data_IF_998401381397
#
_entry.id   IF_998401381397
#
_cell.length_a   1.000
_cell.length_b   1.000
_cell.length_c   1.000
_cell.angle_alpha   90.00
_cell.angle_beta   90.00
_cell.angle_gamma   90.00
#
_symmetry.space_group_name_H-M   'P 1'
#
loop_
_entity.id
_entity.type
_entity.pdbx_description
1 polymer ?
#
# COMPACT_ATOMS: atom_id res chain seq x y z
N UNK A 1 27.25 -80.46 33.78
CA UNK A 1 26.13 -80.85 32.40
C UNK A 1 26.08 -79.56 31.33
N UNK A 2 26.06 -80.50 30.03
CA UNK A 2 26.23 -79.71 29.13
C UNK A 2 24.79 -78.96 29.03
N UNK A 3 24.19 -78.61 28.02
CA UNK A 3 23.15 -78.05 26.86
C UNK A 3 22.38 -76.99 27.37
N UNK A 4 21.64 -76.21 26.23
CA UNK A 4 21.88 -75.94 24.77
C UNK A 4 20.63 -74.56 24.99
N UNK A 5 20.57 -73.54 24.13
CA UNK A 5 20.07 -73.15 23.17
C UNK A 5 18.46 -73.14 23.34
N UNK A 6 17.90 -72.04 23.34
CA UNK A 6 17.17 -71.84 22.09
C UNK A 6 15.53 -70.12 22.72
N UNK A 7 15.70 -69.19 21.47
CA UNK A 7 14.62 -68.45 21.69
C UNK A 7 14.92 -67.35 22.66
N UNK A 8 14.87 -66.06 21.78
CA UNK A 8 14.19 -64.93 21.06
C UNK A 8 13.34 -64.12 21.46
N UNK A 9 12.47 -63.30 21.36
CA UNK A 9 11.24 -61.97 21.98
C UNK A 9 12.43 -61.31 23.27
N UNK A 10 12.44 -60.40 23.42
CA UNK A 10 12.33 -58.83 22.72
C UNK A 10 11.36 -57.56 23.76
N UNK A 11 12.77 -56.64 23.26
CA UNK A 11 12.75 -55.91 24.16
C UNK A 11 11.61 -54.97 24.58
N UNK A 12 11.40 -55.22 25.89
CA UNK A 12 10.43 -54.62 26.56
C UNK A 12 10.26 -52.94 26.47
N UNK A 13 8.81 -52.92 26.43
CA UNK A 13 8.10 -51.33 26.32
C UNK A 13 8.83 -50.39 26.66
N UNK A 14 9.99 -49.36 27.33
CA UNK A 14 9.82 -48.23 28.08
C UNK A 14 9.78 -46.62 27.08
N UNK A 15 9.10 -46.31 26.37
CA UNK A 15 9.02 -45.27 24.97
C UNK A 15 7.54 -44.69 25.53
N UNK A 16 6.57 -44.92 26.78
CA UNK A 16 5.13 -44.92 26.30
C UNK A 16 4.71 -43.32 27.45
N UNK A 17 6.19 -42.49 27.92
CA UNK A 17 5.64 -41.71 29.12
C UNK A 17 5.82 -40.65 28.69
N UNK A 18 6.76 -40.06 27.51
CA UNK A 18 6.74 -38.76 26.73
C UNK A 18 6.40 -38.23 25.11
N UNK A 19 5.37 -39.53 24.82
CA UNK A 19 4.92 -39.21 23.44
C UNK A 19 3.69 -38.19 23.57
N UNK A 20 2.64 -38.12 24.88
CA UNK A 20 1.50 -38.04 24.86
C UNK A 20 1.15 -36.01 25.13
N UNK A 21 2.39 -35.32 25.68
CA UNK A 21 2.24 -33.95 26.74
C UNK A 21 2.65 -33.16 25.06
N UNK A 22 3.50 -33.88 24.18
CA UNK A 22 3.86 -32.71 23.56
C UNK A 22 3.56 -32.05 22.11
N UNK A 23 2.07 -32.71 21.50
CA UNK A 23 1.76 -32.20 19.85
C UNK A 23 0.41 -31.31 20.42
N UNK A 24 -0.25 -31.43 21.50
CA UNK A 24 -0.65 -30.07 22.01
C UNK A 24 -0.45 -28.71 22.13
N UNK A 25 0.61 -28.30 22.69
CA UNK A 25 1.57 -27.12 22.72
C UNK A 25 1.91 -26.54 21.64
N UNK A 26 2.34 -27.20 20.71
CA UNK A 26 2.13 -26.10 18.84
C UNK A 26 1.12 -25.42 18.09
N UNK A 27 0.29 -26.26 18.94
CA UNK A 27 -1.04 -25.28 18.75
C UNK A 27 -1.83 -24.16 19.35
N UNK A 28 -1.20 -23.76 20.10
CA UNK A 28 -1.74 -22.90 21.33
C UNK A 28 -1.12 -21.22 21.11
N UNK A 29 -0.23 -21.15 20.12
CA UNK A 29 -0.15 -20.34 19.53
C UNK A 29 -1.23 -19.83 18.67
N UNK A 30 -2.06 -19.13 19.21
CA UNK A 30 -3.09 -18.19 18.63
C UNK A 30 -2.01 -17.46 18.10
N UNK A 31 -1.87 -17.15 16.89
CA UNK A 31 -1.78 -15.71 15.96
C UNK A 31 -2.11 -14.88 16.49
N UNK A 32 -1.71 -13.62 16.90
CA UNK A 32 -2.96 -12.51 17.20
C UNK A 32 -3.72 -12.61 15.55
N UNK A 33 -4.96 -12.25 15.70
CA UNK A 33 -5.47 -12.34 14.43
C UNK A 33 -5.45 -10.43 14.21
N UNK A 34 -4.06 -10.19 13.54
CA UNK A 34 -3.94 -8.64 13.22
C UNK A 34 -5.61 -8.14 12.57
N UNK A 35 -6.28 -7.46 13.69
CA UNK A 35 -7.40 -7.00 12.37
C UNK A 35 -7.36 -6.54 11.33
N UNK A 36 -7.90 -7.01 10.36
CA UNK A 36 -7.40 -6.80 8.89
C UNK A 36 -8.78 -5.60 8.79
N UNK A 37 -7.61 -4.53 9.07
CA UNK A 37 -8.16 -3.06 8.88
C UNK A 37 -8.72 -3.11 7.27
N UNK A 38 -9.94 -3.47 7.58
CA UNK A 38 -10.40 -3.11 5.60
C UNK A 38 -10.80 -1.80 5.19
N UNK A 39 -9.98 -1.54 4.11
CA UNK A 39 -9.81 -0.20 3.82
C UNK A 39 -11.46 -0.02 2.68
N UNK A 40 -11.77 0.76 3.30
CA UNK A 40 -13.27 1.19 2.76
C UNK A 40 -13.75 1.56 1.27
N UNK A 41 -14.20 1.29 0.84
CA UNK A 41 -14.82 1.72 -0.67
C UNK A 41 -14.60 3.31 -0.86
N UNK A 42 -13.98 3.41 -2.16
CA UNK A 42 -13.75 5.14 -2.45
C UNK A 42 -15.35 5.34 -2.55
N UNK A 43 -15.80 6.72 -2.29
CA UNK A 43 -16.88 7.67 -2.48
C UNK A 43 -16.48 8.43 -3.30
N UNK A 44 -17.88 8.46 -4.26
CA UNK A 44 -18.09 9.33 -5.31
C UNK A 44 -18.88 9.29 -6.58
N UNK A 45 -19.18 10.32 -7.40
CA UNK A 45 -19.91 9.33 -8.50
C UNK A 45 -18.95 8.96 -9.34
N UNK A 46 -17.81 9.13 -9.78
CA UNK A 46 -16.58 8.71 -10.90
C UNK A 46 -15.92 7.46 -9.93
N UNK A 47 -16.15 6.97 -8.99
CA UNK A 47 -15.45 5.71 -8.25
C UNK A 47 -15.95 4.56 -8.86
N UNK A 48 -16.94 4.45 -9.81
CA UNK A 48 -17.06 3.42 -10.60
C UNK A 48 -15.34 3.24 -11.87
N UNK A 49 -15.53 4.34 -12.40
CA UNK A 49 -14.33 4.70 -13.08
C UNK A 49 -12.70 4.42 -12.46
N UNK A 50 -12.89 4.74 -11.73
CA UNK A 50 -11.51 4.26 -10.91
C UNK A 50 -11.30 3.02 -10.83
N UNK A 51 -12.03 2.19 -10.20
CA UNK A 51 -12.19 1.15 -9.65
C UNK A 51 -11.97 0.32 -10.95
N UNK A 52 -12.24 0.61 -12.18
CA UNK A 52 -12.14 -0.28 -13.80
C UNK A 52 -10.54 0.09 -13.98
N UNK A 53 -10.18 1.64 -13.97
CA UNK A 53 -8.67 2.22 -14.36
C UNK A 53 -7.92 1.05 -13.39
N UNK A 54 -8.58 0.83 -12.27
CA UNK A 54 -6.61 0.57 -11.16
C UNK A 54 -7.88 -0.41 -10.20
N UNK A 55 -8.13 -1.81 -10.56
CA UNK A 55 -8.65 -2.72 -10.16
C UNK A 55 -8.17 -2.98 -8.95
N UNK A 56 -6.80 -2.88 -8.59
CA UNK A 56 -5.83 -3.22 -7.86
C UNK A 56 -5.82 -2.27 -6.70
N UNK A 57 -6.61 -1.18 -6.82
CA UNK A 57 -6.75 0.07 -5.99
C UNK A 57 -6.26 0.24 -4.23
N UNK A 58 -6.67 -0.98 -3.72
CA UNK A 58 -6.62 -1.36 -2.28
C UNK A 58 -5.38 -1.68 -2.27
N UNK A 59 -4.15 -2.30 -3.03
CA UNK A 59 -2.83 -2.27 -2.90
C UNK A 59 -2.35 -0.71 -3.11
N UNK A 60 -2.75 0.61 -2.91
CA UNK A 60 -2.24 1.77 -2.93
C UNK A 60 -2.16 2.56 -1.60
N UNK A 61 -2.86 1.32 -0.71
CA UNK A 61 -2.65 1.70 0.67
C UNK A 61 -1.36 1.68 1.55
N UNK A 62 -0.57 0.94 0.44
CA UNK A 62 0.66 0.57 1.39
C UNK A 62 1.77 1.13 0.48
N UNK A 63 1.72 2.25 -0.64
CA UNK A 63 2.51 3.00 -1.35
C UNK A 63 2.59 4.42 -0.92
N UNK A 64 3.74 4.94 -1.37
CA UNK A 64 3.92 6.48 -1.27
C UNK A 64 3.16 6.97 -1.88
N UNK A 65 2.84 8.21 -1.24
CA UNK A 65 1.37 9.14 -1.91
C UNK A 65 1.91 9.16 -3.53
N UNK A 66 3.19 10.07 -3.83
CA UNK A 66 3.57 10.14 -5.17
C UNK A 66 3.70 9.18 -5.99
N UNK A 67 3.88 7.83 -5.77
CA UNK A 67 2.99 6.49 -6.34
C UNK A 67 1.94 6.39 -6.73
N UNK A 68 0.78 6.83 -5.59
CA UNK A 68 -0.26 6.77 -5.88
C UNK A 68 -0.72 7.92 -7.16
N UNK A 69 -0.52 9.01 -6.98
CA UNK A 69 -0.70 10.07 -7.86
C UNK A 69 -0.96 9.64 -8.96
N UNK A 70 0.21 9.02 -9.48
CA UNK A 70 0.85 8.50 -10.69
C UNK A 70 0.30 7.67 -11.03
N UNK A 71 -0.41 6.76 -10.53
CA UNK A 71 -0.79 5.64 -10.80
C UNK A 71 -2.23 5.90 -11.45
N UNK A 72 -2.84 6.99 -11.08
CA UNK A 72 -4.32 7.59 -11.34
C UNK A 72 -4.31 8.65 -12.38
N UNK A 73 -4.92 7.52 -13.93
CA UNK A 73 -5.00 8.14 -15.13
C UNK A 73 -5.69 10.14 -15.02
N UNK A 74 -6.72 10.10 -14.49
CA UNK A 74 -7.12 11.13 -14.45
C UNK A 74 -6.90 12.39 -13.70
N UNK A 75 -5.37 12.25 -12.92
CA UNK A 75 -5.18 13.23 -12.59
C UNK A 75 -3.47 13.50 -12.62
N UNK A 76 -2.83 12.84 -14.20
CA UNK A 76 -2.10 12.74 -14.48
C UNK A 76 -0.96 13.87 -14.57
N UNK A 77 -2.13 15.13 -15.22
CA UNK A 77 -1.35 16.96 -15.06
C UNK A 77 -1.35 17.29 -13.58
N UNK A 78 -1.55 17.22 -12.67
CA UNK A 78 -1.21 17.33 -11.34
C UNK A 78 0.08 16.49 -10.69
N UNK A 79 -0.42 14.99 -11.25
CA UNK A 79 1.22 14.13 -10.86
C UNK A 79 2.20 14.86 -11.59
N UNK A 80 1.89 14.78 -12.19
CA UNK A 80 3.02 15.83 -13.19
C UNK A 80 3.75 17.27 -12.76
N UNK A 81 2.79 17.95 -12.13
CA UNK A 81 2.77 19.41 -11.41
C UNK A 81 3.98 19.15 -9.89
N UNK A 82 3.27 17.38 -8.96
CA UNK A 82 4.26 16.86 -7.68
C UNK A 82 5.35 16.81 -8.28
N UNK A 83 5.49 16.10 -9.16
CA UNK A 83 6.98 15.15 -9.88
C UNK A 83 7.90 16.27 -10.01
N UNK A 84 7.43 17.58 -10.43
CA UNK A 84 8.05 18.25 -11.46
C UNK A 84 8.37 18.14 -12.83
N UNK A 85 7.74 17.49 -13.51
CA UNK A 85 7.99 17.37 -14.36
C UNK A 85 7.04 18.30 -15.09
N UNK A 86 5.79 18.72 -14.70
CA UNK A 86 5.56 20.32 -15.51
C UNK A 86 6.17 21.21 -15.09
N UNK A 87 7.10 21.49 -14.03
CA UNK A 87 8.11 22.28 -13.85
C UNK A 87 9.66 21.92 -12.65
N UNK A 88 10.92 21.69 -13.58
CA UNK A 88 11.22 20.88 -12.74
C UNK A 88 12.26 21.82 -11.99
N UNK A 89 11.28 23.08 -11.52
CA UNK A 89 11.91 24.07 -10.10
C UNK A 89 11.06 23.47 -9.22
N UNK A 90 10.36 22.96 -9.39
CA UNK A 90 8.75 22.25 -8.60
C UNK A 90 9.10 20.93 -8.03
N UNK A 91 9.94 20.26 -7.24
CA UNK A 91 9.68 18.74 -7.18
C UNK A 91 8.70 19.21 -5.41
N UNK A 92 8.00 18.23 -5.27
CA UNK A 92 7.31 18.11 -3.59
C UNK A 92 6.97 16.55 -3.56
N UNK A 93 6.95 16.11 -4.67
CA UNK A 93 6.59 15.01 -4.44
C UNK A 93 7.08 13.85 -3.06
N UNK A 94 8.31 14.40 -2.56
CA UNK A 94 9.47 14.23 -1.34
C UNK A 94 8.70 14.45 0.05
N UNK A 95 8.06 15.77 0.10
CA UNK A 95 7.64 16.75 0.96
C UNK A 95 6.04 15.34 1.15
N UNK A 96 5.28 15.23 0.37
CA UNK A 96 3.91 14.11 0.19
C UNK A 96 4.50 12.89 0.86
N UNK A 97 5.44 12.46 0.25
CA UNK A 97 5.78 11.43 0.91
C UNK A 97 5.90 10.99 2.15
N UNK A 98 6.76 12.11 2.86
CA UNK A 98 6.98 12.03 4.29
C UNK A 98 5.69 11.92 5.44
N UNK A 99 4.76 12.50 4.86
CA UNK A 99 3.10 12.99 6.10
C UNK A 99 2.25 12.61 5.81
N UNK A 100 1.09 12.42 6.28
CA UNK A 100 -0.21 12.39 6.18
C UNK A 100 -0.38 13.45 6.07
N UNK A 101 -0.71 13.43 4.11
CA UNK A 101 -1.75 14.33 3.70
C UNK A 101 -2.97 14.29 2.94
N UNK A 102 -4.02 14.31 2.87
CA UNK A 102 -5.32 15.09 2.66
C UNK A 102 -5.23 15.32 1.37
N UNK A 103 -5.05 15.11 -0.31
CA UNK A 103 -4.91 15.42 -1.33
C UNK A 103 -6.03 15.90 -2.19
N UNK A 104 -6.44 16.87 -2.58
CA UNK A 104 -7.60 17.36 -3.08
C UNK A 104 -6.66 17.28 -4.65
N UNK A 105 -6.80 16.09 -5.21
CA UNK A 105 -5.85 15.95 -6.53
C UNK A 105 -7.12 16.63 -7.64
N UNK A 106 -6.92 18.03 -8.38
CA UNK A 106 -7.90 18.11 -9.66
C UNK A 106 -7.48 16.95 -10.55
N UNK A 107 -8.53 17.43 -11.27
CA UNK A 107 -8.42 16.23 -12.59
C UNK A 107 -7.94 17.17 -13.68
N UNK A 108 -8.08 16.25 -14.66
CA UNK A 108 -7.20 16.76 -15.90
C UNK A 108 -8.03 17.30 -16.80
N UNK A 109 -9.41 17.01 -16.71
CA UNK A 109 -10.09 17.79 -17.25
C UNK A 109 -10.49 19.24 -16.22
N UNK A 110 -10.10 19.35 -15.11
CA UNK A 110 -10.33 20.87 -14.39
C UNK A 110 -9.01 21.80 -14.97
N UNK A 111 -8.18 20.72 -14.99
CA UNK A 111 -6.61 21.77 -15.63
C UNK A 111 -6.84 22.40 -17.05
N UNK A 112 -7.54 21.12 -17.74
CA UNK A 112 -8.07 21.95 -19.54
C UNK A 112 -8.61 22.95 -18.95
N UNK A 113 -9.97 23.15 -18.36
CA UNK A 113 -11.03 24.36 -18.07
C UNK A 113 -10.35 25.89 -17.89
N UNK A 114 -8.56 25.42 -17.22
CA UNK A 114 -7.92 26.71 -17.08
C UNK A 114 -7.28 27.42 -18.17
N UNK A 115 -7.50 28.46 -18.58
CA UNK A 115 -7.06 29.70 -19.54
C UNK A 115 -5.65 29.15 -20.02
N UNK A 116 -5.29 29.20 -21.23
CA UNK A 116 -4.60 28.60 -21.63
C UNK A 116 -2.70 29.44 -20.85
N UNK A 117 -3.35 30.95 -20.88
CA UNK A 117 -1.95 31.67 -20.20
C UNK A 117 -2.08 31.33 -18.79
N UNK A 118 -2.65 30.81 -18.32
CA UNK A 118 -3.09 30.68 -16.89
C UNK A 118 -2.13 29.37 -16.45
N UNK A 119 -2.57 28.34 -17.46
CA UNK A 119 -1.58 27.05 -17.61
C UNK A 119 0.31 26.83 -17.78
N UNK A 120 0.51 27.96 -19.07
CA UNK A 120 1.82 28.97 -19.00
C UNK A 120 2.33 29.04 -17.85
N UNK A 121 1.68 30.30 -17.10
CA UNK A 121 2.05 30.53 -15.83
C UNK A 121 2.99 29.54 -15.06
N UNK A 122 1.97 28.67 -14.89
CA UNK A 122 2.04 27.55 -13.77
C UNK A 122 3.46 27.02 -14.41
N UNK A 123 3.61 26.68 -16.06
CA UNK A 123 4.86 25.98 -16.18
C UNK A 123 5.96 26.77 -15.88
N UNK A 124 5.97 27.93 -15.96
CA UNK A 124 7.12 29.27 -15.70
C UNK A 124 7.43 29.73 -14.40
N UNK A 125 6.48 29.94 -13.71
CA UNK A 125 6.19 30.66 -12.67
C UNK A 125 6.40 29.37 -11.59
N UNK A 126 7.84 28.81 -10.64
CA UNK A 126 8.02 28.02 -9.75
C UNK A 126 6.99 28.08 -8.20
N UNK A 127 6.87 29.79 -8.04
CA UNK A 127 6.42 29.93 -7.03
C UNK A 127 5.05 29.90 -7.34
N UNK A 128 4.04 30.32 -8.24
CA UNK A 128 2.88 30.06 -8.23
C UNK A 128 2.55 28.70 -8.60
N UNK A 129 3.22 27.59 -9.22
CA UNK A 129 3.02 26.12 -9.23
C UNK A 129 2.96 25.80 -8.23
N UNK A 130 4.01 25.65 -7.24
CA UNK A 130 3.95 25.66 -5.82
C UNK A 130 3.04 26.02 -4.46
N UNK A 131 2.55 27.25 -4.93
CA UNK A 131 1.33 27.67 -4.28
C UNK A 131 0.17 26.80 -4.71
N UNK A 132 -0.18 26.38 -6.03
CA UNK A 132 -1.14 26.19 -6.36
C UNK A 132 -1.38 24.64 -6.04
N UNK A 133 -0.27 23.64 -5.82
CA UNK A 133 0.12 22.02 -5.62
C UNK A 133 -0.03 21.86 -3.74
N UNK A 134 0.59 22.99 -3.30
CA UNK A 134 0.23 23.22 -1.57
C UNK A 134 -1.30 23.18 -1.64
N UNK A 135 -2.30 24.16 -1.80
CA UNK A 135 -3.47 24.73 -1.62
C UNK A 135 -4.18 23.29 -1.85
N UNK A 136 -3.76 22.31 -2.74
CA UNK A 136 -4.68 21.04 -3.07
C UNK A 136 -4.02 19.74 -1.74
N UNK A 137 -3.19 20.07 -1.20
CA UNK A 137 -2.61 19.47 -0.21
C UNK A 137 -3.16 19.70 1.38
N UNK A 138 -4.21 19.11 2.48
CA UNK A 138 -4.32 19.51 3.47
C UNK A 138 -3.82 18.30 4.49
N UNK A 139 -3.18 19.39 5.63
CA UNK A 139 -2.79 18.60 6.87
C UNK A 139 -1.68 19.14 7.81
#
# INVERSE_FOLDING_TARGET
>A
MKTRTSKAVGVALSAAAIALSVPLAVNAYAEPTVPVVEIPDPQGPDCGAFKEALPNWKGLANVPVSTVLSSIPDISTFSSAVSGQLNPAVNVASVFDNGPYVIFAPTNEAFAALPPEQLEVLRTDAAALTSLVYYHAFL
#
